data_IF_603880510938
#
_entry.id   IF_603880510938
#
_cell.length_a   1.000
_cell.length_b   1.000
_cell.length_c   1.000
_cell.angle_alpha   90.00
_cell.angle_beta   90.00
_cell.angle_gamma   90.00
#
_symmetry.space_group_name_H-M   'P 1'
#
loop_
_entity.id
_entity.type
_entity.pdbx_description
1 polymer ?
#
# COMPACT_ATOMS: atom_id res chain seq x y z
N UNK A 1 0.75 0.94 -26.48
CA UNK A 1 1.89 -0.03 -26.59
C UNK A 1 2.72 0.85 -24.98
N UNK A 2 2.90 0.23 -24.17
CA UNK A 2 3.97 0.99 -23.13
C UNK A 2 5.23 1.02 -24.08
N UNK A 3 6.25 1.92 -23.54
CA UNK A 3 7.54 1.71 -23.65
C UNK A 3 8.09 -0.11 -22.86
N UNK A 4 9.06 -0.59 -23.93
CA UNK A 4 10.09 -1.91 -23.48
C UNK A 4 10.10 -1.58 -22.00
N UNK A 5 10.84 -0.27 -21.71
CA UNK A 5 11.18 -0.54 -20.20
C UNK A 5 9.82 -0.29 -19.14
N UNK A 6 8.87 0.58 -19.93
CA UNK A 6 7.98 0.22 -18.91
C UNK A 6 7.30 -1.06 -18.69
N UNK A 7 7.56 -2.33 -19.39
CA UNK A 7 6.82 -3.80 -19.45
C UNK A 7 7.82 -4.43 -18.16
N UNK A 8 9.32 -4.03 -18.64
CA UNK A 8 10.41 -4.41 -17.32
C UNK A 8 10.60 -3.96 -16.33
N UNK A 9 10.05 -3.16 -16.56
CA UNK A 9 9.41 -2.56 -14.43
C UNK A 9 8.66 -3.15 -14.15
N UNK A 10 7.39 -3.42 -14.86
CA UNK A 10 6.34 -4.17 -14.63
C UNK A 10 6.31 -5.37 -14.24
N UNK A 11 7.49 -6.27 -14.76
CA UNK A 11 8.25 -7.61 -14.52
C UNK A 11 8.53 -7.36 -13.36
N UNK A 12 9.77 -6.81 -13.10
CA UNK A 12 10.52 -6.11 -12.11
C UNK A 12 10.01 -5.98 -10.71
N UNK A 13 8.89 -4.90 -10.55
CA UNK A 13 8.07 -4.81 -9.29
C UNK A 13 7.37 -5.92 -9.40
N UNK A 14 6.86 -6.55 -10.24
CA UNK A 14 5.63 -8.02 -10.27
C UNK A 14 6.63 -9.05 -9.25
N UNK A 15 7.96 -9.48 -9.13
CA UNK A 15 8.34 -10.24 -8.69
C UNK A 15 8.52 -9.75 -7.17
N UNK A 16 9.15 -8.55 -7.44
CA UNK A 16 9.91 -7.45 -5.58
C UNK A 16 8.34 -7.93 -5.07
N UNK A 17 7.38 -7.26 -5.14
CA UNK A 17 6.06 -7.11 -4.47
C UNK A 17 5.81 -8.42 -3.86
N UNK A 18 5.66 -10.07 -4.88
CA UNK A 18 5.31 -11.22 -4.29
C UNK A 18 6.41 -11.66 -3.39
N UNK A 19 7.73 -11.47 -3.63
CA UNK A 19 8.57 -11.66 -2.50
C UNK A 19 8.59 -10.93 -1.39
N UNK A 20 8.66 -9.74 -1.44
CA UNK A 20 8.53 -9.04 -0.18
C UNK A 20 7.80 -7.42 -0.36
N UNK A 21 6.68 -7.64 -0.40
CA UNK A 21 5.57 -6.44 -0.21
C UNK A 21 6.35 -5.13 0.85
N UNK A 22 7.10 -4.99 1.40
CA UNK A 22 7.19 -4.09 2.14
C UNK A 22 8.73 -3.15 1.51
N UNK A 23 8.97 -4.36 0.55
CA UNK A 23 10.62 -3.49 -0.47
C UNK A 23 10.31 -3.66 -2.17
N UNK A 24 9.27 -3.63 -2.33
CA UNK A 24 9.14 -3.65 -3.56
C UNK A 24 9.78 -2.80 -4.41
N UNK A 25 10.75 -2.29 -4.36
CA UNK A 25 12.30 -1.22 -4.55
C UNK A 25 13.36 -2.68 -5.46
N UNK A 26 13.17 -3.35 -4.76
CA UNK A 26 14.61 -4.48 -4.34
C UNK A 26 14.50 -5.80 -4.58
N UNK A 27 14.77 -6.53 -5.49
CA UNK A 27 14.59 -7.76 -6.03
C UNK A 27 16.16 -8.47 -5.23
N UNK A 28 15.42 -9.37 -4.47
CA UNK A 28 15.79 -10.52 -3.80
C UNK A 28 16.16 -11.65 -4.61
N UNK A 29 17.39 -12.29 -4.45
CA UNK A 29 18.08 -13.77 -5.30
C UNK A 29 16.82 -14.69 -5.42
N UNK A 30 16.24 -14.84 -4.27
CA UNK A 30 15.04 -16.34 -4.86
C UNK A 30 14.07 -15.77 -5.55
N UNK A 31 13.64 -14.46 -5.80
CA UNK A 31 12.51 -13.77 -6.69
C UNK A 31 13.66 -13.73 -7.97
N UNK A 32 14.74 -13.77 -8.14
CA UNK A 32 15.65 -13.31 -9.68
C UNK A 32 15.62 -14.97 -10.17
N UNK A 33 15.64 -16.59 -9.15
CA UNK A 33 15.29 -16.99 -9.71
C UNK A 33 14.11 -17.65 -10.23
N UNK A 34 13.47 -17.34 -9.41
CA UNK A 34 11.64 -17.40 -10.03
C UNK A 34 11.41 -17.31 -10.72
N UNK A 35 12.00 -15.52 -11.75
CA UNK A 35 11.93 -15.14 -12.57
C UNK A 35 12.72 -16.05 -13.84
N UNK A 36 13.70 -16.07 -13.23
CA UNK A 36 14.76 -17.28 -14.30
C UNK A 36 13.90 -18.62 -14.68
N UNK A 37 13.16 -19.42 -13.73
CA UNK A 37 12.31 -20.67 -14.03
C UNK A 37 10.99 -20.43 -14.83
N UNK A 38 10.25 -18.82 -14.87
CA UNK A 38 9.42 -18.85 -15.64
C UNK A 38 9.59 -18.43 -16.83
N UNK A 39 10.57 -17.68 -16.86
CA UNK A 39 11.03 -17.57 -18.15
C UNK A 39 12.12 -18.39 -19.06
N UNK A 40 11.80 -19.66 -18.58
CA UNK A 40 12.51 -21.08 -19.18
C UNK A 40 14.01 -20.71 -19.27
N UNK A 41 15.00 -19.94 -18.28
CA UNK A 41 15.89 -19.70 -18.59
C UNK A 41 16.81 -20.99 -18.12
N UNK A 42 16.45 -21.44 -17.12
CA UNK A 42 17.20 -23.14 -16.78
C UNK A 42 16.93 -24.57 -17.48
N UNK A 43 15.57 -23.96 -18.34
CA UNK A 43 14.84 -24.82 -19.08
C UNK A 43 15.49 -25.00 -20.43
N UNK A 44 16.34 -26.56 -21.18
CA UNK A 44 17.04 -26.51 -22.47
C UNK A 44 16.10 -27.01 -23.31
N UNK A 45 14.91 -26.42 -23.17
CA UNK A 45 13.56 -26.70 -24.56
C UNK A 45 13.39 -25.68 -25.45
N UNK A 46 13.26 -24.49 -24.69
CA UNK A 46 13.74 -23.05 -25.88
C UNK A 46 14.87 -22.68 -25.99
N UNK A 47 16.17 -23.06 -25.26
CA UNK A 47 17.92 -22.48 -25.18
C UNK A 47 18.61 -23.58 -25.51
N UNK A 48 19.56 -23.48 -26.56
CA UNK A 48 20.34 -24.14 -27.04
C UNK A 48 21.43 -24.53 -25.93
N UNK A 49 21.89 -23.39 -24.49
CA UNK A 49 22.90 -23.63 -23.80
C UNK A 49 22.24 -22.80 -22.29
N UNK A 50 21.06 -23.83 -22.01
CA UNK A 50 20.50 -23.92 -20.73
C UNK A 50 21.51 -23.03 -19.52
N UNK A 51 20.87 -22.01 -18.72
CA UNK A 51 21.45 -22.03 -17.59
C UNK A 51 21.48 -22.65 -16.89
N UNK A 52 22.41 -22.85 -15.47
CA UNK A 52 22.35 -24.10 -14.60
C UNK A 52 21.93 -22.59 -13.29
N UNK A 53 21.36 -22.43 -12.12
CA UNK A 53 21.16 -22.01 -10.90
C UNK A 53 22.22 -21.20 -10.20
N UNK A 54 23.55 -21.82 -10.05
CA UNK A 54 24.91 -21.01 -9.64
C UNK A 54 25.12 -19.88 -10.85
N UNK A 55 24.70 -19.94 -11.56
CA UNK A 55 25.00 -19.15 -12.68
C UNK A 55 24.57 -17.71 -12.72
N UNK A 56 23.37 -17.47 -12.51
CA UNK A 56 22.53 -16.40 -11.83
C UNK A 56 22.72 -16.05 -10.37
N UNK A 57 22.99 -17.17 -9.82
CA UNK A 57 23.94 -16.53 -8.03
C UNK A 57 24.75 -15.82 -8.12
N UNK A 58 25.83 -16.48 -9.26
CA UNK A 58 27.34 -15.91 -8.98
C UNK A 58 26.81 -14.57 -10.04
N UNK A 59 26.11 -14.31 -10.79
CA UNK A 59 25.81 -13.24 -11.53
C UNK A 59 25.02 -11.88 -10.85
N UNK A 60 24.37 -12.45 -10.29
CA UNK A 60 23.34 -11.98 -8.93
C UNK A 60 24.36 -11.10 -7.74
N UNK A 61 24.78 -12.07 -6.97
CA UNK A 61 26.08 -11.90 -6.16
C UNK A 61 27.34 -11.03 -6.36
N UNK A 62 27.80 -11.49 -7.87
CA UNK A 62 28.45 -10.26 -8.64
C UNK A 62 28.20 -8.60 -8.66
N UNK A 63 27.09 -8.63 -8.66
CA UNK A 63 26.81 -7.14 -8.95
C UNK A 63 26.44 -6.25 -7.68
N UNK A 64 25.84 -7.56 -6.57
CA UNK A 64 25.78 -6.26 -5.17
C UNK A 64 26.92 -6.32 -4.00
N UNK A 65 27.69 -7.46 -4.70
CA UNK A 65 29.32 -6.87 -4.13
C UNK A 65 29.91 -6.02 -4.86
N UNK A 66 29.91 -5.38 -5.80
CA UNK A 66 30.02 -4.55 -6.61
C UNK A 66 29.81 -2.87 -6.17
N UNK A 67 28.62 -3.61 -5.69
CA UNK A 67 27.51 -1.66 -5.35
C UNK A 67 28.68 -1.51 -3.77
N UNK A 68 29.11 -2.63 -3.17
CA UNK A 68 29.57 -2.63 -2.00
C UNK A 68 30.78 -1.89 -2.41
N UNK A 69 31.63 -2.32 -2.87
CA UNK A 69 33.31 -2.02 -3.17
C UNK A 69 33.35 -0.68 -4.25
N UNK A 70 32.56 -0.26 -4.86
CA UNK A 70 32.62 1.39 -5.35
C UNK A 70 32.48 2.50 -4.48
N UNK A 71 32.05 2.26 -3.31
CA UNK A 71 31.82 3.50 -2.87
C UNK A 71 32.57 4.13 -1.94
N UNK A 72 33.89 3.10 -1.79
CA UNK A 72 35.73 4.24 -1.04
C UNK A 72 35.43 3.91 0.20
N UNK A 73 34.34 3.70 0.82
CA UNK A 73 33.83 3.10 1.82
C UNK A 73 34.88 2.12 2.80
N UNK A 74 36.32 2.56 3.39
CA UNK A 74 37.12 1.24 4.03
C UNK A 74 35.71 0.76 5.32
N UNK A 75 35.87 -0.62 4.88
CA UNK A 75 35.01 -1.87 4.99
C UNK A 75 35.75 -1.89 6.51
N UNK A 76 35.27 -1.57 7.57
CA UNK A 76 35.66 -1.79 9.28
C UNK A 76 35.12 -3.07 9.40
N UNK A 77 36.25 -4.01 9.56
CA UNK A 77 35.78 -5.63 9.44
C UNK A 77 35.11 -6.02 10.69
N UNK A 78 35.21 -5.07 11.84
CA UNK A 78 34.41 -5.38 12.79
C UNK A 78 32.92 -4.81 12.77
N UNK A 79 32.25 -4.23 11.85
CA UNK A 79 31.29 -3.60 12.23
C UNK A 79 30.45 -4.81 11.13
N UNK A 80 29.68 -5.27 12.24
CA UNK A 80 29.06 -6.76 12.13
C UNK A 80 28.01 -6.42 10.78
N UNK A 81 28.29 -7.23 9.74
CA UNK A 81 27.54 -7.47 8.67
C UNK A 81 26.25 -6.14 8.77
N UNK A 82 26.09 -5.05 8.50
CA UNK A 82 25.07 -4.41 8.19
C UNK A 82 24.28 -4.62 6.98
N UNK A 83 23.07 -5.01 7.13
CA UNK A 83 22.26 -5.53 6.04
C UNK A 83 22.26 -4.97 5.02
N UNK A 84 23.58 -4.73 3.98
CA UNK A 84 23.40 -4.16 2.83
C UNK A 84 22.70 -4.85 2.29
N UNK A 85 21.74 -4.73 2.29
CA UNK A 85 20.35 -5.61 1.50
C UNK A 85 21.05 -6.14 0.42
N UNK A 86 21.06 -7.51 0.49
CA UNK A 86 21.55 -8.61 -0.77
C UNK A 86 20.51 -8.74 -1.92
N UNK A 87 19.94 -7.30 -2.16
CA UNK A 87 18.68 -7.42 -3.03
C UNK A 87 19.30 -6.36 -4.75
N UNK A 88 18.97 -6.79 -5.86
CA UNK A 88 19.04 -5.88 -6.77
C UNK A 88 18.24 -4.38 -7.09
N UNK A 89 18.80 -3.27 -7.28
CA UNK A 89 17.49 -2.09 -7.99
C UNK A 89 17.99 -2.82 -9.10
N UNK A 90 16.53 -2.23 -9.59
CA UNK A 90 15.98 -2.00 -10.84
C UNK A 90 17.31 -1.94 -12.27
N UNK A 91 18.19 -0.93 -11.97
CA UNK A 91 19.12 -0.66 -13.23
C UNK A 91 20.18 -2.06 -12.56
N UNK A 92 20.24 -2.77 -11.70
CA UNK A 92 21.25 -4.02 -11.92
C UNK A 92 20.37 -5.00 -12.08
N UNK A 93 19.10 -5.01 -12.08
CA UNK A 93 18.03 -5.91 -12.62
C UNK A 93 18.33 -5.99 -13.95
N UNK A 94 18.76 -4.87 -14.83
CA UNK A 94 18.80 -4.97 -16.26
C UNK A 94 20.27 -5.22 -16.64
N UNK A 95 21.47 -4.81 -15.80
CA UNK A 95 22.55 -5.50 -15.76
C UNK A 95 22.91 -6.95 -15.84
N UNK A 96 21.97 -7.57 -14.95
CA UNK A 96 21.73 -8.70 -14.40
C UNK A 96 21.39 -9.77 -15.76
N UNK A 97 20.49 -9.17 -16.45
CA UNK A 97 19.88 -9.81 -17.35
C UNK A 97 20.66 -9.78 -19.09
N UNK A 98 21.22 -8.32 -18.88
CA UNK A 98 22.19 -8.63 -19.83
C UNK A 98 23.48 -9.20 -19.68
N UNK A 99 23.98 -9.46 -18.35
CA UNK A 99 25.00 -10.50 -18.10
C UNK A 99 24.65 -11.80 -18.41
N UNK A 100 23.47 -12.30 -18.80
CA UNK A 100 23.08 -13.42 -18.46
C UNK A 100 22.70 -13.78 -19.93
N UNK A 101 22.24 -12.67 -20.87
CA UNK A 101 21.96 -13.07 -21.89
C UNK A 101 23.47 -13.15 -22.91
N UNK A 102 24.46 -12.63 -22.26
CA UNK A 102 25.27 -12.94 -23.02
C UNK A 102 26.28 -14.40 -23.22
N UNK A 103 25.82 -15.25 -21.72
CA UNK A 103 25.87 -16.59 -21.71
C UNK A 103 25.10 -17.63 -21.71
N UNK A 104 23.70 -17.03 -22.46
CA UNK A 104 22.71 -17.72 -22.96
C UNK A 104 22.44 -17.76 -24.43
N UNK A 105 23.46 -16.39 -25.23
CA UNK A 105 23.19 -16.41 -26.56
C UNK A 105 24.72 -16.11 -26.90
N UNK A 106 25.35 -17.11 -26.85
CA UNK A 106 26.62 -17.00 -27.11
C UNK A 106 26.87 -16.23 -28.50
N UNK A 107 26.28 -16.76 -29.59
CA UNK A 107 26.76 -16.08 -31.26
C UNK A 107 26.09 -15.34 -31.42
N UNK A 108 25.13 -14.64 -30.66
CA UNK A 108 24.49 -13.51 -31.00
C UNK A 108 25.34 -12.45 -30.11
N UNK A 109 25.85 -12.78 -28.91
CA UNK A 109 26.55 -12.00 -28.12
C UNK A 109 28.03 -11.60 -28.55
N UNK A 110 28.72 -12.88 -29.48
CA UNK A 110 29.87 -12.49 -30.35
C UNK A 110 29.94 -11.20 -31.34
N UNK A 111 28.51 -11.62 -31.64
CA UNK A 111 28.01 -9.80 -32.99
C UNK A 111 28.21 -8.64 -31.80
N UNK A 112 27.38 -8.58 -30.97
CA UNK A 112 27.23 -7.48 -29.71
C UNK A 112 26.58 -7.83 -28.65
N UNK A 113 26.53 -7.53 -27.50
CA UNK A 113 26.13 -7.98 -26.24
C UNK A 113 25.05 -7.28 -26.60
N UNK A 114 24.47 -6.16 -26.77
CA UNK A 114 23.08 -5.96 -27.20
C UNK A 114 21.94 -6.73 -27.55
N UNK A 115 22.66 -7.19 -29.14
CA UNK A 115 21.86 -8.35 -29.83
C UNK A 115 21.31 -9.38 -28.48
N UNK A 116 22.50 -10.18 -27.78
CA UNK A 116 21.78 -10.98 -27.14
C UNK A 116 21.12 -10.64 -26.31
N UNK A 117 20.81 -9.37 -25.70
CA UNK A 117 19.60 -8.69 -24.92
C UNK A 117 19.02 -8.58 -25.53
N UNK A 118 18.88 -7.91 -26.61
CA UNK A 118 17.66 -7.88 -27.42
C UNK A 118 16.75 -9.61 -27.69
N UNK A 119 17.45 -10.55 -28.32
CA UNK A 119 16.96 -11.89 -28.07
C UNK A 119 16.16 -12.12 -26.90
N UNK A 120 17.28 -12.44 -25.45
CA UNK A 120 16.67 -12.63 -24.58
C UNK A 120 15.60 -12.22 -24.42
N UNK A 121 15.59 -11.01 -24.92
CA UNK A 121 13.71 -10.26 -24.20
C UNK A 121 12.74 -10.44 -25.02
N UNK A 122 12.77 -10.47 -26.05
CA UNK A 122 12.46 -10.89 -27.26
C UNK A 122 11.35 -12.17 -26.91
N UNK A 123 12.71 -13.18 -26.86
CA UNK A 123 12.55 -14.93 -27.18
C UNK A 123 11.49 -15.41 -25.32
N UNK A 124 12.32 -14.86 -24.25
CA UNK A 124 12.20 -15.55 -23.11
C UNK A 124 11.24 -14.45 -21.91
N UNK A 125 11.77 -13.06 -21.58
CA UNK A 125 11.21 -12.29 -20.60
C UNK A 125 9.98 -11.48 -20.93
N UNK A 126 10.36 -11.03 -21.93
CA UNK A 126 8.81 -10.79 -22.21
C UNK A 126 7.42 -11.16 -22.93
N UNK A 127 7.42 -12.24 -23.65
CA UNK A 127 6.84 -13.10 -24.14
C UNK A 127 6.34 -14.03 -22.34
N UNK A 128 7.18 -14.40 -21.63
CA UNK A 128 6.75 -15.50 -21.10
C UNK A 128 6.96 -14.89 -19.10
N UNK A 129 7.30 -13.97 -18.95
CA UNK A 129 7.46 -13.29 -18.00
C UNK A 129 5.99 -13.06 -16.85
N UNK A 130 5.75 -13.21 -16.08
CA UNK A 130 4.43 -12.55 -14.62
C UNK A 130 5.34 -10.88 -14.80
N UNK A 131 3.75 -10.34 -15.00
CA UNK A 131 3.71 -9.05 -14.98
C UNK A 131 1.98 -8.08 -14.11
N UNK A 132 2.92 -7.00 -13.87
CA UNK A 132 1.71 -6.42 -13.31
C UNK A 132 0.95 -5.62 -14.33
N UNK A 133 -0.39 -5.39 -14.13
CA UNK A 133 -1.08 -4.71 -14.82
C UNK A 133 -2.25 -3.85 -14.45
N UNK A 134 -1.35 -2.75 -14.05
CA UNK A 134 -1.93 -1.14 -13.47
C UNK A 134 -3.23 -1.35 -14.03
N UNK A 135 -4.48 -0.85 -13.59
CA UNK A 135 -5.52 -0.24 -14.24
C UNK A 135 -5.24 1.32 -14.08
N UNK A 136 -5.74 1.42 -15.67
CA UNK A 136 -5.61 2.99 -15.64
C UNK A 136 -7.02 3.55 -15.02
N UNK A 137 -6.79 5.28 -14.41
CA UNK A 137 -7.68 5.81 -13.35
C UNK A 137 -8.12 7.19 -14.33
N UNK A 138 -7.44 7.44 -15.35
CA UNK A 138 -7.52 8.62 -15.69
C UNK A 138 -8.70 9.06 -16.19
N UNK A 139 -9.45 8.41 -16.39
CA UNK A 139 -10.92 8.92 -16.89
C UNK A 139 -11.66 9.14 -15.49
N UNK A 140 -11.39 8.56 -14.58
CA UNK A 140 -11.51 8.47 -12.85
C UNK A 140 -11.51 10.21 -12.41
N UNK A 141 -10.14 10.26 -12.95
CA UNK A 141 -9.17 11.74 -11.94
C UNK A 141 -9.80 12.68 -12.78
N UNK A 142 -10.69 12.80 -13.76
CA UNK A 142 -10.86 13.77 -14.94
C UNK A 142 -12.61 13.92 -14.86
N UNK A 143 -13.20 12.95 -14.03
CA UNK A 143 -14.28 13.30 -13.18
C UNK A 143 -14.89 14.48 -12.69
N UNK A 144 -15.61 15.59 -13.07
CA UNK A 144 -16.17 16.94 -12.40
C UNK A 144 -15.95 16.44 -10.68
N UNK A 145 -16.73 15.21 -10.68
CA UNK A 145 -17.57 15.46 -8.57
C UNK A 145 -15.70 14.65 -7.89
N UNK A 146 -15.00 14.31 -8.80
CA UNK A 146 -13.38 14.13 -8.30
C UNK A 146 -12.86 14.79 -8.09
N UNK A 147 -12.54 15.39 -9.29
CA UNK A 147 -11.81 17.10 -9.16
C UNK A 147 -12.37 18.05 -8.15
N UNK A 148 -13.67 17.99 -7.93
CA UNK A 148 -14.12 19.83 -7.06
C UNK A 148 -14.11 18.73 -5.62
N UNK A 149 -14.32 17.68 -5.49
CA UNK A 149 -13.60 16.74 -4.72
C UNK A 149 -12.39 17.27 -3.97
N UNK A 150 -11.44 16.77 -5.05
CA UNK A 150 -9.66 17.03 -4.80
C UNK A 150 -9.49 18.32 -4.06
N UNK A 151 -9.81 19.30 -4.80
CA UNK A 151 -9.73 20.78 -4.74
C UNK A 151 -10.29 21.25 -3.64
N UNK A 152 -11.20 20.66 -2.94
CA UNK A 152 -11.93 20.70 -1.40
C UNK A 152 -10.97 20.39 -0.71
N UNK A 153 -10.45 19.28 -0.25
CA UNK A 153 -9.29 18.38 0.39
C UNK A 153 -8.14 18.70 -0.20
N UNK A 154 -7.69 19.94 -1.17
CA UNK A 154 -6.33 19.86 -1.35
C UNK A 154 -5.51 20.17 -0.24
N UNK A 155 -5.72 21.27 0.52
CA UNK A 155 -4.65 21.82 1.64
C UNK A 155 -4.50 20.41 2.67
N UNK A 156 -5.67 20.19 3.06
CA UNK A 156 -5.52 19.18 4.17
C UNK A 156 -4.84 17.92 3.92
N UNK A 157 -5.54 17.33 2.55
CA UNK A 157 -3.91 16.47 2.41
C UNK A 157 -2.82 16.34 1.96
N UNK A 158 -2.77 18.02 1.60
CA UNK A 158 -0.57 18.36 1.28
C UNK A 158 -0.38 18.38 2.46
N UNK A 159 -1.03 18.84 4.06
CA UNK A 159 -0.42 18.79 5.21
C UNK A 159 0.14 17.26 5.43
N UNK A 160 -0.85 16.27 5.11
CA UNK A 160 -0.76 14.96 5.60
C UNK A 160 0.12 14.44 4.91
N UNK A 161 0.07 14.64 3.58
CA UNK A 161 1.45 14.52 2.26
C UNK A 161 2.73 14.67 3.27
N UNK A 162 3.03 16.27 3.19
CA UNK A 162 4.54 16.84 3.84
C UNK A 162 4.72 15.96 4.88
N UNK A 163 3.67 15.68 5.79
CA UNK A 163 4.25 15.53 7.20
C UNK A 163 4.86 14.28 6.77
N UNK A 164 4.35 12.92 6.10
CA UNK A 164 5.13 12.12 5.86
C UNK A 164 6.27 11.92 4.94
N UNK A 165 6.45 12.94 3.59
CA UNK A 165 7.01 13.10 2.85
C UNK A 165 8.77 13.45 3.56
N UNK A 166 7.98 14.50 4.55
CA UNK A 166 9.27 14.93 5.34
C UNK A 166 9.84 14.17 6.84
N UNK A 167 9.05 13.13 6.97
CA UNK A 167 9.24 12.41 8.10
C UNK A 167 10.62 10.94 7.97
N UNK A 168 10.21 10.67 6.35
CA UNK A 168 11.77 10.14 6.16
C UNK A 168 13.35 10.32 6.23
N UNK A 169 13.04 11.89 5.85
CA UNK A 169 14.38 12.15 6.06
C UNK A 169 14.94 12.33 7.01
N UNK A 170 13.94 12.85 8.21
CA UNK A 170 14.33 12.61 9.36
C UNK A 170 14.75 11.66 10.35
N UNK A 171 14.48 10.79 10.00
CA UNK A 171 15.11 9.18 10.36
C UNK A 171 16.25 9.14 9.87
N UNK A 172 16.72 9.40 8.57
CA UNK A 172 17.60 9.13 7.79
C UNK A 172 18.99 9.68 8.20
N UNK A 173 18.62 10.89 8.58
CA UNK A 173 19.49 12.10 9.01
C UNK A 173 19.75 12.07 10.69
N UNK A 174 18.92 11.35 11.17
CA UNK A 174 18.77 11.01 12.73
C UNK A 174 20.23 9.99 12.51
N UNK A 175 20.08 8.88 12.12
CA UNK A 175 20.83 7.70 11.56
C UNK A 175 22.26 8.10 11.16
N UNK A 176 22.14 9.06 10.09
CA UNK A 176 23.33 9.55 9.54
C UNK A 176 24.41 10.29 10.87
N UNK A 177 23.68 10.77 11.52
CA UNK A 177 24.04 11.89 12.92
C UNK A 177 24.69 10.83 13.68
N UNK A 178 23.99 10.23 14.05
CA UNK A 178 24.82 8.71 15.16
C UNK A 178 25.54 8.15 14.45
N UNK A 179 25.74 8.28 13.31
CA UNK A 179 26.63 6.72 12.84
C UNK A 179 27.94 8.03 12.66
N UNK A 180 27.74 9.61 12.29
CA UNK A 180 29.05 10.40 12.23
C UNK A 180 29.89 10.33 13.81
N UNK A 181 29.00 10.28 15.06
CA UNK A 181 29.46 10.46 16.06
C UNK A 181 30.30 8.99 16.83
N UNK A 182 29.55 7.88 16.26
CA UNK A 182 30.55 6.37 16.26
C UNK A 182 31.56 6.47 15.84
N UNK A 183 32.04 7.16 14.58
CA UNK A 183 33.18 6.38 13.41
C UNK A 183 34.14 7.54 14.17
N UNK A 184 33.98 8.43 14.88
CA UNK A 184 34.76 8.76 15.99
C UNK A 184 34.60 9.35 17.17
N UNK A 185 34.82 7.65 17.73
CA UNK A 185 34.90 7.52 19.32
C UNK A 185 36.91 8.23 19.36
N UNK A 186 36.79 9.40 19.03
CA UNK A 186 38.68 10.06 19.81
C UNK A 186 38.16 10.18 21.33
N UNK A 187 39.07 9.25 21.99
CA UNK A 187 38.81 8.97 23.61
C UNK A 187 38.41 10.26 24.29
N UNK A 188 37.61 10.57 25.03
CA UNK A 188 37.10 12.01 25.48
C UNK A 188 38.47 12.77 26.30
N UNK A 189 40.11 11.56 26.74
CA UNK A 189 40.95 12.82 26.55
C UNK A 189 41.13 13.67 25.47
N UNK A 190 41.49 12.94 23.73
CA UNK A 190 41.32 13.76 23.10
C UNK A 190 40.49 14.92 22.62
N UNK A 191 39.69 14.83 22.79
CA UNK A 191 38.66 15.42 22.51
C UNK A 191 39.16 17.04 23.99
N UNK A 192 38.95 16.75 24.65
CA UNK A 192 39.52 17.80 25.70
C UNK A 192 40.48 18.36 25.53
N UNK A 193 41.58 17.55 25.23
CA UNK A 193 42.76 18.05 24.04
C UNK A 193 42.96 19.37 23.15
N UNK A 194 41.90 18.81 22.10
CA UNK A 194 41.54 19.51 21.15
C UNK A 194 40.99 21.07 21.41
N UNK A 195 40.32 20.99 22.73
CA UNK A 195 39.18 21.45 23.15
C UNK A 195 40.27 22.60 23.73
N UNK A 196 40.79 21.99 24.62
CA UNK A 196 41.91 23.46 25.67
C UNK A 196 43.12 23.63 24.99
N UNK A 197 43.56 23.42 23.41
CA UNK A 197 44.27 23.75 22.74
C UNK A 197 43.57 24.46 21.62
N UNK A 198 42.35 24.98 21.61
CA UNK A 198 41.57 26.03 21.02
C UNK A 198 41.74 26.83 22.01
N UNK A 199 41.21 26.93 22.95
CA UNK A 199 41.33 27.65 24.41
C UNK A 199 42.64 28.40 24.59
N UNK A 200 43.37 27.60 24.55
CA UNK A 200 44.74 28.48 24.60
C UNK A 200 45.42 29.01 23.46
N UNK A 201 44.72 29.21 21.98
CA UNK A 201 45.27 29.81 21.13
C UNK A 201 44.11 30.78 20.21
N UNK A 202 42.96 31.32 21.48
CA UNK A 202 41.81 32.17 21.14
C UNK A 202 41.83 33.66 22.72
N UNK A 203 42.93 33.39 23.55
CA UNK A 203 43.11 34.83 23.93
C UNK A 203 43.56 36.23 23.41
N UNK A 204 42.86 37.02 22.74
CA UNK A 204 42.92 38.18 21.57
C UNK A 204 41.94 38.17 20.83
N UNK A 205 40.68 38.24 20.92
CA UNK A 205 39.79 39.69 20.90
C UNK A 205 38.50 39.41 21.09
N UNK A 206 38.35 40.52 22.16
CA UNK A 206 36.72 40.86 22.31
C UNK A 206 36.35 41.71 21.70
N UNK A 207 34.64 41.12 20.99
CA UNK A 207 34.11 42.32 20.58
C UNK A 207 33.03 41.39 20.35
N UNK A 208 32.02 41.73 21.07
CA UNK A 208 30.58 42.36 20.86
C UNK A 208 30.02 42.95 19.18
N UNK A 209 29.36 41.16 19.12
CA UNK A 209 27.94 41.18 19.04
C UNK A 209 27.45 40.36 18.30
N UNK A 210 26.59 39.45 18.69
CA UNK A 210 25.46 38.39 18.99
C UNK A 210 24.08 38.53 18.96
N UNK A 211 23.87 39.58 18.44
CA UNK A 211 22.21 39.35 17.75
C UNK A 211 22.05 39.52 15.85
N UNK A 212 21.56 38.55 15.56
CA UNK A 212 21.32 38.63 14.22
C UNK A 212 21.30 37.14 13.28
N UNK A 213 21.98 35.72 14.07
CA UNK A 213 21.79 34.80 13.08
C UNK A 213 20.58 33.86 13.25
N UNK A 214 19.70 34.19 14.27
CA UNK A 214 18.32 33.67 13.73
C UNK A 214 17.28 33.23 12.87
N UNK A 215 17.85 35.15 12.26
CA UNK A 215 16.22 34.81 10.77
C UNK A 215 16.81 33.95 9.43
N UNK A 216 17.62 33.63 9.41
CA UNK A 216 17.87 32.62 8.04
C UNK A 216 17.78 31.29 7.85
N UNK A 217 17.16 31.07 8.70
CA UNK A 217 16.65 28.85 8.95
C UNK A 217 15.25 28.98 8.14
N UNK A 218 14.82 29.58 7.60
CA UNK A 218 13.56 30.27 7.52
C UNK A 218 13.39 29.81 5.59
N UNK A 219 14.63 29.86 5.49
CA UNK A 219 14.27 29.16 3.79
C UNK A 219 13.45 27.43 3.72
N UNK A 220 12.64 27.27 4.03
CA UNK A 220 12.22 26.14 3.74
C UNK A 220 12.37 25.29 2.86
N UNK A 221 13.67 24.15 2.88
CA UNK A 221 13.59 23.33 2.25
C UNK A 221 12.43 22.75 1.06
N UNK A 222 12.71 23.21 -0.10
CA UNK A 222 11.62 23.32 -1.54
C UNK A 222 12.03 21.33 -1.90
N UNK A 223 12.71 20.47 -0.95
CA UNK A 223 12.93 19.27 -1.02
C UNK A 223 11.98 17.99 -0.65
N UNK A 224 10.78 18.69 0.29
CA UNK A 224 9.95 18.51 0.74
C UNK A 224 8.79 17.61 0.13
N UNK A 225 9.28 17.48 -1.31
CA UNK A 225 7.56 17.28 -2.03
C UNK A 225 7.54 15.82 -2.58
N UNK A 226 8.21 14.64 -1.83
CA UNK A 226 8.20 13.39 -2.37
C UNK A 226 7.97 12.69 -1.03
N UNK A 227 7.38 11.93 -1.54
CA UNK A 227 6.81 10.93 -0.38
C UNK A 227 7.25 9.03 -0.99
N UNK A 228 8.65 7.93 -0.23
CA UNK A 228 8.66 6.96 -0.75
C UNK A 228 7.92 6.41 -0.43
N UNK A 229 8.80 4.62 -0.90
CA UNK A 229 7.49 3.31 0.03
C UNK A 229 7.37 3.29 1.67
N UNK A 230 8.21 3.56 2.22
CA UNK A 230 8.47 3.03 3.84
C UNK A 230 7.17 4.13 4.42
N UNK A 231 7.39 6.01 3.79
CA UNK A 231 7.03 6.42 4.40
C UNK A 231 5.37 6.58 3.68
N UNK A 232 4.66 6.01 2.96
CA UNK A 232 3.69 5.28 2.17
C UNK A 232 2.93 4.49 2.78
N UNK A 233 3.68 3.05 3.45
CA UNK A 233 3.40 2.47 4.33
C UNK A 233 3.35 2.77 5.48
N UNK A 234 3.79 3.49 5.89
CA UNK A 234 3.22 4.08 7.23
C UNK A 234 2.14 5.13 7.25
N UNK A 235 1.53 5.48 6.04
CA UNK A 235 0.62 6.50 6.04
C UNK A 235 -0.65 5.28 6.04
N UNK A 236 -0.28 4.61 5.36
CA UNK A 236 -1.75 3.35 5.00
C UNK A 236 -1.67 2.76 6.30
N UNK A 237 -0.57 2.48 7.45
CA UNK A 237 -0.47 2.09 8.44
C UNK A 237 -1.85 2.75 9.49
N UNK A 238 -1.53 4.20 9.58
CA UNK A 238 -1.55 5.09 10.12
C UNK A 238 -3.12 5.55 10.01
N UNK A 239 -3.58 5.49 8.89
CA UNK A 239 -5.03 5.32 8.18
C UNK A 239 -5.80 3.93 8.09
N UNK A 240 -5.52 3.07 9.10
CA UNK A 240 -5.72 1.56 9.17
C UNK A 240 -6.04 1.11 7.43
N UNK A 241 -5.90 1.65 6.44
CA UNK A 241 -5.97 0.91 5.09
C UNK A 241 -5.13 -0.52 5.01
N UNK A 242 -4.33 -1.04 6.17
CA UNK A 242 -3.61 -2.06 6.34
C UNK A 242 -4.58 -2.72 7.49
N UNK A 243 -5.26 -2.39 7.65
CA UNK A 243 -6.03 -3.28 8.96
C UNK A 243 -6.79 -4.51 8.53
N UNK A 244 -6.86 -5.54 9.94
CA UNK A 244 -7.71 -6.86 9.13
C UNK A 244 -9.00 -6.24 8.46
N UNK A 245 -9.51 -5.32 8.81
CA UNK A 245 -10.51 -4.85 8.60
C UNK A 245 -10.86 -4.00 6.90
N UNK A 246 -9.81 -4.03 6.45
CA UNK A 246 -10.00 -3.64 5.00
C UNK A 246 -9.78 -4.81 4.13
N UNK A 247 -10.58 -4.56 2.99
CA UNK A 247 -10.10 -5.47 1.58
C UNK A 247 -9.00 -5.48 0.97
N UNK A 248 -8.18 -4.77 1.25
CA UNK A 248 -6.85 -5.13 0.92
C UNK A 248 -5.63 -5.53 1.42
N UNK A 249 -4.92 -6.39 0.78
CA UNK A 249 -3.91 -7.36 1.02
C UNK A 249 -2.92 -6.28 1.07
N UNK A 250 -1.31 -6.32 1.70
CA UNK A 250 0.06 -5.76 1.62
C UNK A 250 0.18 -5.61 -0.10
N UNK A 251 0.33 -6.57 -0.78
CA UNK A 251 0.03 -6.83 -2.05
C UNK A 251 -0.27 -5.71 -2.68
N UNK A 252 -1.89 -5.48 -2.30
CA UNK A 252 -2.92 -4.56 -3.12
C UNK A 252 -1.94 -3.04 -2.67
N UNK A 253 -1.48 -2.89 -1.57
CA UNK A 253 -0.74 -1.39 -1.43
C UNK A 253 -0.16 -1.53 -1.72
N UNK A 254 1.03 -2.11 -2.20
CA UNK A 254 2.39 -1.92 -2.91
C UNK A 254 1.75 -1.94 -4.39
N UNK A 255 1.17 -2.34 -5.22
CA UNK A 255 0.36 -2.65 -6.52
C UNK A 255 0.01 -0.96 -6.79
N UNK A 256 -0.91 -0.71 -5.76
CA UNK A 256 -1.22 0.63 -5.90
C UNK A 256 -0.08 1.92 -6.00
N UNK A 257 0.65 1.65 -4.73
CA UNK A 257 1.68 2.61 -4.94
C UNK A 257 2.24 2.90 -6.01
N UNK A 258 3.23 1.34 -6.18
CA UNK A 258 3.73 1.22 -7.48
C UNK A 258 3.14 1.84 -8.87
N UNK A 259 1.59 1.72 -8.88
CA UNK A 259 0.94 2.17 -9.86
C UNK A 259 0.75 3.33 -10.29
N UNK A 260 0.78 4.54 -9.03
CA UNK A 260 0.66 6.16 -8.40
C UNK A 260 2.33 6.48 -9.28
N UNK A 261 3.25 5.90 -8.81
CA UNK A 261 4.22 6.77 -9.26
C UNK A 261 5.08 5.84 -10.90
N UNK A 262 4.42 4.79 -11.39
CA UNK A 262 4.52 4.92 -12.72
C UNK A 262 4.37 5.94 -14.02
N UNK A 263 3.28 6.58 -13.28
CA UNK A 263 2.78 7.75 -14.06
C UNK A 263 3.40 8.88 -13.72
N UNK A 264 4.28 9.26 -13.28
CA UNK A 264 5.38 10.19 -13.08
C UNK A 264 6.38 9.89 -14.15
N UNK A 265 5.43 10.52 -15.54
CA UNK A 265 6.51 10.91 -16.84
C UNK A 265 7.87 11.69 -16.91
N UNK A 266 8.36 11.90 -15.82
CA UNK A 266 9.59 12.57 -15.44
C UNK A 266 11.17 11.55 -14.91
N UNK A 267 11.83 11.26 -16.70
CA UNK A 267 12.76 10.83 -16.38
C UNK A 267 14.00 11.23 -15.24
N UNK A 268 13.78 10.31 -14.39
CA UNK A 268 15.28 9.63 -13.79
C UNK A 268 15.72 8.21 -13.79
N UNK A 269 16.44 8.64 -14.40
CA UNK A 269 17.46 7.56 -14.72
C UNK A 269 18.10 6.99 -13.15
N UNK A 270 17.85 5.74 -12.84
CA UNK A 270 18.51 4.88 -11.67
C UNK A 270 18.19 5.45 -10.11
N UNK A 271 16.94 6.47 -10.08
CA UNK A 271 16.27 6.77 -8.88
C UNK A 271 15.50 6.33 -8.32
N UNK A 272 15.08 5.91 -6.69
CA UNK A 272 13.77 5.91 -6.31
C UNK A 272 12.43 6.43 -6.53
N UNK A 273 11.53 5.74 -7.23
CA UNK A 273 10.67 6.12 -7.94
C UNK A 273 9.65 6.70 -6.37
N UNK A 274 9.90 8.22 -6.41
CA UNK A 274 9.00 8.64 -5.02
C UNK A 274 7.45 9.31 -5.44
N UNK A 275 6.62 9.13 -4.76
CA UNK A 275 5.14 9.98 -5.06
C UNK A 275 5.27 11.23 -4.60
N UNK A 276 4.51 11.82 -5.64
CA UNK A 276 4.38 13.53 -5.76
C UNK A 276 3.10 13.47 -4.90
N UNK A 277 2.64 14.46 -4.66
CA UNK A 277 1.46 15.29 -3.95
C UNK A 277 0.21 14.59 -5.12
N UNK A 278 0.36 14.92 -6.27
CA UNK A 278 -0.92 14.40 -7.21
C UNK A 278 -1.10 12.94 -7.61
N UNK A 279 0.32 12.61 -7.52
CA UNK A 279 0.47 10.70 -7.42
C UNK A 279 -0.17 10.21 -6.43
N UNK A 280 0.17 10.68 -5.31
CA UNK A 280 -0.45 10.15 -3.86
C UNK A 280 -1.93 10.75 -3.45
N UNK A 281 -2.63 11.68 -4.70
CA UNK A 281 -4.10 11.73 -4.88
C UNK A 281 -4.67 10.45 -5.67
N UNK A 282 -3.97 10.52 -6.74
CA UNK A 282 -4.30 9.16 -7.54
C UNK A 282 -3.85 8.10 -6.66
N UNK A 283 -3.27 7.61 -5.85
CA UNK A 283 -3.32 6.50 -5.31
C UNK A 283 -4.30 6.36 -4.05
N UNK A 284 -4.71 7.51 -3.79
CA UNK A 284 -6.06 7.44 -2.75
C UNK A 284 -7.14 6.82 -3.53
N UNK A 285 -7.08 7.37 -4.27
CA UNK A 285 -8.70 6.99 -5.66
C UNK A 285 -8.03 5.49 -6.05
N UNK A 286 -7.28 4.66 -6.23
CA UNK A 286 -6.72 4.07 -6.63
C UNK A 286 -7.29 2.72 -5.73
N UNK A 287 -6.84 3.01 -4.59
CA UNK A 287 -6.94 2.48 -3.17
C UNK A 287 -8.16 2.45 -2.78
N UNK A 288 -9.35 3.83 -3.09
CA UNK A 288 -10.27 3.87 -3.25
C UNK A 288 -11.40 3.01 -3.82
N UNK A 289 -11.40 2.52 -5.19
CA UNK A 289 -11.49 1.85 -6.47
C UNK A 289 -11.17 0.34 -5.97
N UNK A 290 -10.47 -0.13 -5.35
CA UNK A 290 -9.83 -1.42 -5.03
C UNK A 290 -10.33 -1.93 -3.99
N UNK A 291 -10.39 -0.71 -2.75
CA UNK A 291 -11.10 -1.39 -1.20
C UNK A 291 -12.78 -1.93 -1.44
N UNK A 292 -13.53 -0.49 -2.69
CA UNK A 292 -14.88 -0.94 -2.90
C UNK A 292 -15.59 -1.18 -4.34
N UNK A 293 -14.64 -2.12 -4.55
CA UNK A 293 -14.62 -2.66 -6.21
C UNK A 293 -16.03 -3.59 -6.15
N UNK A 294 -16.60 -4.57 -5.18
CA UNK A 294 -17.84 -4.85 -4.85
C UNK A 294 -19.29 -4.27 -4.73
N UNK A 295 -18.56 -2.73 -4.23
CA UNK A 295 -19.79 -1.57 -4.15
C UNK A 295 -20.20 -0.84 -5.29
N UNK A 296 -21.64 -0.74 -5.51
CA UNK A 296 -22.13 -0.61 -6.97
C UNK A 296 -22.63 0.89 -6.86
N UNK A 297 -21.79 1.71 -6.50
CA UNK A 297 -22.08 3.03 -6.32
C UNK A 297 -20.78 3.90 -7.29
N UNK A 298 -20.85 5.48 -7.08
CA UNK A 298 -20.31 5.93 -8.53
C UNK A 298 -18.81 6.52 -8.04
N UNK A 299 -17.70 6.92 -8.31
CA UNK A 299 -16.37 6.26 -8.47
C UNK A 299 -16.07 7.80 -6.97
N UNK A 300 -17.06 9.11 -7.05
CA UNK A 300 -16.40 9.75 -6.17
C UNK A 300 -17.01 9.56 -4.98
N UNK A 301 -18.00 8.32 -4.50
CA UNK A 301 -19.30 8.00 -3.55
C UNK A 301 -17.89 7.13 -3.22
N UNK A 302 -17.07 6.02 -3.85
CA UNK A 302 -16.09 5.19 -3.20
C UNK A 302 -14.45 5.88 -2.79
N UNK A 303 -14.56 6.73 -3.08
CA UNK A 303 -13.21 7.88 -2.62
C UNK A 303 -13.95 8.87 -1.91
N UNK A 304 -15.08 9.24 -1.28
CA UNK A 304 -15.45 9.69 0.10
C UNK A 304 -15.66 8.58 1.21
N UNK A 305 -16.45 7.47 0.61
CA UNK A 305 -16.37 6.36 1.85
C UNK A 305 -15.13 6.11 2.22
N UNK A 306 -13.74 6.35 1.38
CA UNK A 306 -12.21 6.20 1.43
C UNK A 306 -11.90 7.16 2.47
N UNK A 307 -12.76 8.24 2.48
CA UNK A 307 -12.18 9.49 3.02
C UNK A 307 -12.95 9.38 4.67
N UNK A 308 -14.18 8.93 5.03
CA UNK A 308 -14.91 9.07 5.77
C UNK A 308 -13.96 7.98 6.50
N UNK A 309 -13.68 6.24 6.02
CA UNK A 309 -13.15 5.39 6.73
C UNK A 309 -11.49 5.79 7.29
N UNK A 310 -10.41 7.12 6.63
CA UNK A 310 -9.64 7.48 6.71
C UNK A 310 -9.80 8.56 8.48
N UNK A 311 -11.41 9.49 8.29
CA UNK A 311 -11.56 10.32 9.26
C UNK A 311 -11.91 9.61 10.22
N UNK A 312 -12.43 8.26 10.28
CA UNK A 312 -12.84 6.85 11.67
C UNK A 312 -11.60 6.55 12.22
N UNK A 313 -10.55 6.63 11.55
CA UNK A 313 -9.09 6.13 12.22
C UNK A 313 -8.33 7.02 12.21
N UNK A 314 -8.74 8.51 12.12
CA UNK A 314 -8.03 9.70 13.09
C UNK A 314 -8.86 10.09 14.21
N UNK A 315 -9.77 9.86 14.58
CA UNK A 315 -10.39 9.57 15.52
C UNK A 315 -9.86 8.48 16.66
N UNK A 316 -10.05 7.59 15.99
CA UNK A 316 -9.30 5.88 16.75
C UNK A 316 -7.69 6.44 17.18
N UNK A 317 -6.98 7.04 16.73
CA UNK A 317 -5.61 6.64 16.50
C UNK A 317 -5.20 8.35 17.05
N UNK A 318 -5.84 9.30 17.33
CA UNK A 318 -5.63 10.62 18.26
C UNK A 318 -6.28 10.84 19.45
N UNK A 319 -7.12 9.72 19.39
CA UNK A 319 -7.72 9.49 21.16
C UNK A 319 -6.86 8.68 21.70
N UNK A 320 -6.51 7.51 21.01
CA UNK A 320 -4.94 7.08 21.41
C UNK A 320 -3.77 7.50 21.81
N UNK A 321 -3.32 8.46 20.94
CA UNK A 321 -2.07 9.31 21.54
C UNK A 321 -2.71 10.09 22.36
N UNK A 322 -3.94 10.94 22.37
CA UNK A 322 -3.88 12.05 23.79
C UNK A 322 -3.98 11.28 24.93
N UNK A 323 -4.51 10.22 24.89
CA UNK A 323 -4.60 9.30 26.60
C UNK A 323 -3.35 9.24 27.17
N UNK A 324 -2.10 9.21 26.78
CA UNK A 324 -1.30 8.81 26.99
C UNK A 324 0.31 9.39 27.40
N UNK A 325 0.97 10.55 26.82
CA UNK A 325 1.69 11.29 27.52
C UNK A 325 1.62 12.94 25.95
N UNK A 326 0.53 13.53 26.85
CA UNK A 326 0.47 14.96 26.16
C UNK A 326 2.09 15.91 26.05
N UNK A 327 3.04 15.16 27.52
CA UNK A 327 4.04 16.52 27.53
C UNK A 327 5.05 15.81 26.84
N UNK A 328 5.22 14.66 26.43
CA UNK A 328 6.51 14.20 25.11
C UNK A 328 6.06 14.30 23.71
N UNK A 329 5.36 14.87 23.63
CA UNK A 329 4.15 15.18 22.32
C UNK A 329 4.42 16.62 21.61
N UNK A 330 5.89 17.38 22.20
CA UNK A 330 6.10 18.51 21.56
C UNK A 330 7.53 18.34 20.64
N UNK A 331 7.60 17.22 20.12
CA UNK A 331 8.66 17.00 18.95
C UNK A 331 8.08 17.69 18.13
N UNK A 332 8.39 18.80 16.96
CA UNK A 332 8.00 19.49 16.31
C UNK A 332 7.68 18.48 15.15
N UNK A 333 8.04 17.79 14.75
CA UNK A 333 7.59 16.16 13.79
C UNK A 333 5.82 16.19 14.02
N UNK A 334 5.66 15.99 15.22
CA UNK A 334 4.44 15.00 15.40
C UNK A 334 3.25 16.33 15.28
N UNK A 335 3.12 17.47 15.78
CA UNK A 335 2.53 18.36 15.40
C UNK A 335 2.38 18.95 14.20
N UNK A 336 2.64 18.37 13.03
CA UNK A 336 2.31 18.78 11.68
C UNK A 336 1.49 17.77 11.46
N UNK A 337 1.78 16.36 11.59
CA UNK A 337 0.23 14.89 11.57
C UNK A 337 -1.13 16.33 12.02
N UNK A 338 -0.36 16.25 13.42
CA UNK A 338 -1.81 16.58 14.33
C UNK A 338 -2.75 17.64 13.49
N UNK A 339 -1.54 18.69 13.16
CA UNK A 339 -2.70 19.65 12.15
C UNK A 339 -3.17 19.46 11.16
N UNK A 340 -2.55 18.31 10.11
CA UNK A 340 -3.30 18.05 8.57
C UNK A 340 -4.55 17.40 9.39
N UNK A 341 -4.18 16.37 10.10
CA UNK A 341 -5.45 15.61 10.22
C UNK A 341 -6.57 16.49 11.02
N UNK A 342 -6.47 17.47 11.91
CA UNK A 342 -7.30 18.21 12.06
C UNK A 342 -8.07 18.93 11.28
N UNK A 343 -7.44 19.31 10.53
CA UNK A 343 -8.11 20.34 9.43
C UNK A 343 -8.35 19.52 8.36
N UNK A 344 -8.28 18.19 8.19
CA UNK A 344 -8.51 17.01 7.20
C UNK A 344 -10.28 16.58 7.90
N UNK A 345 -10.21 16.33 9.26
CA UNK A 345 -11.36 16.08 10.14
C UNK A 345 -12.52 17.27 9.84
N UNK A 346 -12.14 18.60 9.66
CA UNK A 346 -13.15 19.72 9.99
C UNK A 346 -13.58 20.02 8.72
N UNK A 347 -12.92 20.08 7.65
CA UNK A 347 -13.08 20.23 5.93
C UNK A 347 -14.31 18.70 6.09
N UNK A 348 -13.93 17.32 6.44
CA UNK A 348 -14.40 16.53 6.14
C UNK A 348 -15.87 16.47 6.78
N UNK A 349 -16.22 16.97 8.02
CA UNK A 349 -16.88 16.89 8.68
C UNK A 349 -18.41 17.95 7.98
N UNK A 350 -17.66 18.83 7.60
CA UNK A 350 -18.32 19.93 7.61
C UNK A 350 -19.14 19.52 5.88
N UNK A 351 -18.77 18.77 5.03
CA UNK A 351 -18.74 18.24 3.71
C UNK A 351 -19.88 17.17 4.30
N UNK A 352 -19.71 16.37 4.84
CA UNK A 352 -20.66 15.38 5.32
C UNK A 352 -21.88 15.55 6.01
N UNK A 353 -21.82 16.65 6.83
CA UNK A 353 -23.15 17.43 7.50
C UNK A 353 -23.94 18.11 6.18
N UNK A 354 -23.23 19.37 4.91
CA UNK A 354 -23.63 19.49 4.05
C UNK A 354 -24.34 18.39 3.44
N UNK A 355 -24.19 16.81 3.54
CA UNK A 355 -24.41 15.78 2.61
C UNK A 355 -25.53 15.15 3.59
N UNK A 356 -26.03 15.83 4.33
CA UNK A 356 -26.91 14.99 5.37
C UNK A 356 -26.54 13.76 6.17
N UNK A 357 -24.84 13.41 6.50
CA UNK A 357 -24.49 12.52 7.15
C UNK A 357 -24.80 10.54 6.12
N UNK A 358 -25.18 10.99 5.06
CA UNK A 358 -24.99 9.80 4.32
C UNK A 358 -24.12 8.90 4.39
N UNK A 359 -24.32 7.71 3.74
CA UNK A 359 -23.52 6.77 4.12
C UNK A 359 -23.02 6.40 2.65
N UNK A 360 -21.79 7.07 2.13
CA UNK A 360 -21.38 6.80 0.60
C UNK A 360 -21.27 5.52 -0.07
N UNK A 361 -21.28 4.34 0.93
CA UNK A 361 -21.06 2.65 0.14
C UNK A 361 -22.19 1.77 0.07
N UNK A 362 -23.18 2.39 0.74
CA UNK A 362 -24.39 2.33 0.26
C UNK A 362 -25.28 2.92 -0.64
N UNK A 363 -26.00 2.04 -1.38
CA UNK A 363 -26.82 2.44 -2.53
C UNK A 363 -27.52 3.05 -1.77
N UNK A 364 -27.92 4.72 -2.11
CA UNK A 364 -29.30 5.40 -1.74
C UNK A 364 -30.64 4.20 -1.56
N UNK A 365 -31.15 3.62 -0.88
CA UNK A 365 -32.33 2.34 -1.06
C UNK A 365 -33.86 3.70 -1.82
N UNK A 366 -34.11 3.34 -2.58
CA UNK A 366 -34.70 4.15 -3.78
C UNK A 366 -36.15 4.52 -2.37
N UNK A 367 -36.62 5.80 -2.73
CA UNK A 367 -36.73 6.21 -1.87
C UNK A 367 -38.41 5.77 -1.83
N UNK A 368 -38.74 5.01 -0.78
CA UNK A 368 -40.40 4.03 -0.68
C UNK A 368 -41.16 4.55 -1.87
N UNK A 369 -41.27 4.29 -3.10
CA UNK A 369 -42.10 5.07 -4.19
C UNK A 369 -43.36 5.32 -3.23
N UNK A 370 -43.83 6.93 -3.55
CA UNK A 370 -44.88 6.74 -2.93
C UNK A 370 -46.37 6.66 -3.06
N UNK A 371 -46.78 6.06 -2.48
CA UNK A 371 -48.16 5.40 -2.92
C UNK A 371 -48.98 5.36 -3.93
N UNK A 372 -49.19 6.77 -4.09
CA UNK A 372 -49.74 7.67 -5.74
C UNK A 372 -48.81 7.11 -6.81
N UNK A 373 -47.30 7.35 -6.85
CA UNK A 373 -46.63 6.94 -7.90
C UNK A 373 -46.44 5.28 -8.36
N UNK A 374 -46.95 4.61 -7.13
CA UNK A 374 -46.88 2.98 -7.47
C UNK A 374 -48.71 2.80 -7.72
N UNK A 375 -49.32 3.64 -7.64
CA UNK A 375 -51.16 3.42 -8.10
C UNK A 375 -50.88 3.91 -9.26
N UNK A 376 -50.51 5.43 -9.67
CA UNK A 376 -50.24 5.62 -10.96
C UNK A 376 -49.67 5.42 -12.19
N UNK A 377 -48.49 4.31 -11.88
CA UNK A 377 -47.84 2.75 -12.61
C UNK A 377 -48.57 2.06 -12.84
N UNK A 378 -49.55 1.51 -11.93
CA UNK A 378 -50.10 0.71 -11.78
C UNK A 378 -51.46 0.57 -12.57
N UNK A 379 -52.15 2.07 -12.74
CA UNK A 379 -52.89 2.09 -13.23
C UNK A 379 -52.51 2.25 -15.11
N UNK A 380 -51.46 2.98 -15.10
CA UNK A 380 -50.99 3.25 -16.73
C UNK A 380 -50.59 2.25 -17.39
N UNK A 381 -50.65 0.54 -16.76
CA UNK A 381 -50.36 -0.63 -17.39
C UNK A 381 -49.23 -0.66 -17.63
N UNK A 382 -47.90 -0.02 -16.88
CA UNK A 382 -46.62 -0.06 -17.09
C UNK A 382 -46.82 -1.66 -16.07
N UNK A 383 -46.59 -2.60 -16.77
CA UNK A 383 -46.00 -3.96 -16.06
C UNK A 383 -44.97 -3.55 -15.40
N UNK A 384 -44.75 -3.66 -14.28
CA UNK A 384 -44.44 -3.45 -13.25
C UNK A 384 -43.57 -4.80 -13.40
N UNK A 385 -42.63 -5.43 -13.99
CA UNK A 385 -41.75 -6.81 -13.44
C UNK A 385 -41.54 -6.52 -12.37
N UNK A 386 -42.45 -7.35 -11.23
CA UNK A 386 -42.43 -7.41 -10.28
C UNK A 386 -40.60 -8.30 -10.01
N UNK A 387 -40.00 -7.55 -9.65
CA UNK A 387 -38.51 -8.08 -9.82
C UNK A 387 -38.61 -9.15 -9.28
N UNK A 388 -38.55 -10.35 -9.97
CA UNK A 388 -38.21 -11.98 -9.55
C UNK A 388 -37.68 -11.73 -8.18
N UNK A 389 -38.91 -11.79 -6.42
CA UNK A 389 -37.96 -11.90 -5.56
C UNK A 389 -36.93 -13.07 -6.09
N UNK A 390 -35.64 -12.67 -5.89
CA UNK A 390 -34.58 -13.39 -6.09
C UNK A 390 -35.05 -15.27 -5.79
N UNK A 391 -34.67 -16.01 -6.38
CA UNK A 391 -35.19 -17.28 -6.27
C UNK A 391 -34.52 -17.88 -5.17
N UNK A 392 -35.52 -18.29 -4.29
CA UNK A 392 -34.96 -18.53 -2.81
C UNK A 392 -33.75 -19.26 -3.16
N UNK A 393 -32.61 -19.06 -2.53
CA UNK A 393 -30.97 -20.01 -3.14
C UNK A 393 -31.32 -20.89 -3.16
N UNK A 394 -31.20 -21.71 -3.76
CA UNK A 394 -31.55 -23.22 -4.31
C UNK A 394 -30.08 -23.48 -3.66
N UNK A 395 -29.66 -23.92 -2.90
CA UNK A 395 -28.96 -24.54 -2.02
C UNK A 395 -29.45 -25.68 -1.89
N UNK A 396 -29.20 -26.72 -2.39
CA UNK A 396 -29.61 -28.23 -2.44
C UNK A 396 -29.62 -28.95 -1.44
N UNK A 397 -29.20 -28.41 0.23
CA UNK A 397 -29.28 -28.73 1.30
C UNK A 397 -30.23 -28.87 2.36
N UNK A 398 -30.78 -29.83 1.73
CA UNK A 398 -32.28 -29.93 2.71
C UNK A 398 -31.58 -29.92 4.34
N UNK A 399 -31.84 -28.95 4.74
CA UNK A 399 -31.76 -28.78 6.74
C UNK A 399 -32.94 -29.51 7.60
N UNK A 400 -32.22 -31.36 7.34
CA UNK A 400 -33.83 -31.91 8.40
C UNK A 400 -32.78 -31.15 9.77
N UNK A 401 -33.72 -30.57 10.57
CA UNK A 401 -33.54 -30.35 12.18
C UNK A 401 -34.24 -31.58 12.72
N UNK A 402 -33.23 -32.67 13.31
CA UNK A 402 -33.90 -33.82 14.23
C UNK A 402 -33.95 -33.57 15.44
N UNK A 403 -35.37 -33.27 15.81
CA UNK A 403 -35.66 -33.17 17.26
C UNK A 403 -36.03 -34.56 17.92
N UNK A 404 -35.02 -35.26 18.80
CA UNK A 404 -34.88 -36.00 19.48
C UNK A 404 -35.85 -36.51 20.51
N UNK A 405 -36.30 -37.35 20.47
CA UNK A 405 -38.10 -37.33 21.17
C UNK A 405 -37.19 -36.98 23.04
N UNK A 406 -36.20 -37.48 23.61
CA UNK A 406 -35.76 -37.03 24.59
C UNK A 406 -35.84 -35.99 24.86
N UNK A 407 -35.66 -34.73 23.98
CA UNK A 407 -35.75 -33.18 23.78
C UNK A 407 -37.65 -33.13 24.27
N UNK A 408 -38.46 -33.82 23.53
CA UNK A 408 -39.86 -33.07 23.61
C UNK A 408 -40.34 -32.73 25.12
N UNK A 409 -39.66 -33.55 26.22
CA UNK A 409 -40.09 -33.23 27.08
C UNK A 409 -39.73 -31.84 27.59
N UNK A 410 -38.53 -31.42 27.35
CA UNK A 410 -38.31 -30.16 27.46
C UNK A 410 -38.85 -28.87 26.73
N UNK A 411 -39.40 -29.40 25.39
CA UNK A 411 -40.32 -28.59 24.77
C UNK A 411 -41.16 -28.31 25.15
N UNK A 412 -42.75 -29.19 25.83
CA UNK A 412 -43.62 -29.48 26.60
C UNK A 412 -43.35 -28.53 27.77
N UNK A 413 -42.47 -28.77 28.81
CA UNK A 413 -42.22 -27.99 30.02
C UNK A 413 -42.13 -26.10 29.42
N UNK A 414 -42.06 -25.72 28.27
CA UNK A 414 -41.99 -24.46 27.59
C UNK A 414 -43.23 -24.12 26.82
N UNK A 415 -44.40 -25.13 26.95
CA UNK A 415 -45.66 -24.85 26.17
C UNK A 415 -45.42 -25.21 24.73
N UNK A 416 -44.64 -25.49 24.73
CA UNK A 416 -44.34 -25.83 23.04
C UNK A 416 -44.34 -26.99 22.18
N UNK A 417 -45.77 -27.28 21.66
CA UNK A 417 -46.20 -28.52 21.37
C UNK A 417 -45.12 -29.35 20.19
N UNK A 418 -44.36 -30.13 20.43
CA UNK A 418 -43.54 -30.78 19.40
C UNK A 418 -43.98 -30.98 18.26
N UNK A 419 -45.11 -31.89 17.92
CA UNK A 419 -45.70 -31.57 16.57
C UNK A 419 -45.97 -30.90 15.71
N UNK A 420 -46.43 -29.65 16.56
CA UNK A 420 -47.01 -28.34 16.07
C UNK A 420 -45.75 -27.93 15.57
N UNK A 421 -44.53 -27.45 15.93
CA UNK A 421 -43.53 -27.23 15.94
C UNK A 421 -42.65 -27.97 14.44
N UNK A 422 -42.67 -29.10 14.32
CA UNK A 422 -42.25 -30.32 13.27
C UNK A 422 -42.88 -29.60 11.87
N UNK A 423 -44.32 -29.38 12.18
CA UNK A 423 -45.30 -29.64 10.84
C UNK A 423 -44.73 -27.61 10.73
N UNK A 424 -44.51 -26.91 11.49
CA UNK A 424 -44.47 -25.59 11.64
C UNK A 424 -43.07 -25.32 10.58
N UNK A 425 -41.98 -25.97 10.82
CA UNK A 425 -40.68 -26.11 10.34
C UNK A 425 -40.66 -27.08 8.88
N UNK A 426 -41.28 -28.17 8.77
CA UNK A 426 -41.88 -28.45 7.64
C UNK A 426 -42.36 -27.84 6.47
N UNK A 427 -43.37 -26.75 6.98
CA UNK A 427 -44.08 -25.56 5.84
C UNK A 427 -42.88 -24.37 5.60
N UNK A 428 -42.08 -24.00 6.46
CA UNK A 428 -41.09 -22.40 6.77
C UNK A 428 -39.74 -22.97 6.92
N UNK A 429 -39.07 -23.47 5.94
CA UNK A 429 -37.68 -23.81 6.06
C UNK A 429 -36.80 -22.36 6.27
N UNK A 430 -37.17 -21.28 6.04
CA UNK A 430 -36.52 -20.27 6.53
C UNK A 430 -36.08 -20.06 8.07
N UNK A 431 -37.32 -20.41 9.17
CA UNK A 431 -37.36 -20.73 10.53
C UNK A 431 -36.44 -21.63 10.63
N UNK A 432 -35.76 -22.98 10.12
CA UNK A 432 -34.45 -23.56 10.62
C UNK A 432 -33.95 -22.94 10.24
N UNK A 433 -33.35 -22.47 8.98
CA UNK A 433 -32.33 -21.55 9.29
C UNK A 433 -31.62 -20.69 10.35
N UNK A 434 -32.98 -19.74 10.40
CA UNK A 434 -32.76 -18.79 11.73
C UNK A 434 -32.42 -19.25 13.02
N UNK A 435 -32.97 -20.34 13.26
CA UNK A 435 -32.66 -21.59 14.50
C UNK A 435 -31.38 -22.19 14.67
N UNK A 436 -30.60 -22.57 13.21
CA UNK A 436 -29.72 -22.65 13.15
C UNK A 436 -28.22 -22.23 13.47
N UNK A 437 -28.65 -21.06 12.75
CA UNK A 437 -27.73 -19.27 12.81
C UNK A 437 -27.68 -18.73 14.30
N UNK A 438 -28.61 -18.88 14.96
CA UNK A 438 -28.91 -18.56 16.53
C UNK A 438 -27.65 -19.26 17.35
N UNK A 439 -28.00 -20.90 16.65
CA UNK A 439 -27.27 -21.84 17.87
C UNK A 439 -25.89 -21.46 17.70
N UNK A 440 -25.29 -21.59 16.39
CA UNK A 440 -24.02 -21.21 15.48
C UNK A 440 -23.19 -19.78 16.74
N UNK A 441 -24.42 -19.13 16.92
CA UNK A 441 -23.89 -18.13 17.45
C UNK A 441 -23.88 -17.61 19.04
N UNK A 442 -24.19 -19.37 19.68
CA UNK A 442 -24.52 -19.55 21.42
C UNK A 442 -23.33 -20.32 21.22
N UNK A 443 -22.71 -21.02 20.44
CA UNK A 443 -21.45 -21.92 19.97
C UNK A 443 -22.07 -23.38 20.60
N UNK A 444 -23.15 -23.75 20.35
CA UNK A 444 -23.93 -25.11 20.69
C UNK A 444 -24.11 -25.64 19.01
N UNK A 445 -22.57 -26.34 18.61
CA UNK A 445 -22.43 -26.35 17.15
C UNK A 445 -22.98 -28.29 17.15
N UNK A 446 -23.01 -28.96 18.44
CA UNK A 446 -23.82 -29.89 18.92
C UNK A 446 -24.87 -30.27 18.72
#
# INVERSE_FOLDING_TARGET
MGSVEAELWNIFTYYTLHGNALDPEHLALTQMVQLARDVQLLDGTLIKTPLRKPDIELVFISLVKKRTLGKGAQVNPDSGLSNSVDKLTYNEFLTCLLKLSSKLYPTSAEQSAEAAFQQLLMENVLPLASRRSPKSIDAVLHEKSVVDLFKYFKQSLTKIFEYYASSGMASAKEKASYRGFQAESKNFDELRGETKAKLDKGAGLVSSDMSLSSSMRSKQNSMTSAMGYADFIRFASDFGLTSKGSSLTMIDIGDLYLAGVANAGGTHHGGVRKLRFQDFWEVINRVALQAYKKCAVNHCDKTKGLLLYMWRQVQTNVGNAMGKNVQTLRSSNKGGLLKGSQDFSREFIAMWQNEGFKDYLYPKKAAPAEGRTVLSKLIAGENVKADRLPPPPSDGIRYELEIEDDDSSVLEGHGIQPDKLRALLAKKPEIVRLLQQGLQEIGLDD
#
